data_IF_374136535113
#
_entry.id   IF_374136535113
#
_cell.length_a   1.000
_cell.length_b   1.000
_cell.length_c   1.000
_cell.angle_alpha   90.00
_cell.angle_beta   90.00
_cell.angle_gamma   90.00
#
_symmetry.space_group_name_H-M   'P 1'
#
loop_
_entity.id
_entity.type
_entity.pdbx_description
1 polymer ?
#
# COMPACT_ATOMS: atom_id res chain seq x y z
N UNK A 1 37.53 -34.67 24.06
CA UNK A 1 36.47 -34.60 23.23
C UNK A 1 35.57 -33.82 23.52
N UNK A 2 35.30 -32.32 22.46
CA UNK A 2 34.07 -31.39 22.81
C UNK A 2 33.15 -31.10 21.97
N UNK A 3 32.12 -31.12 22.65
CA UNK A 3 30.85 -31.21 21.91
C UNK A 3 30.33 -30.49 21.18
N UNK A 4 29.78 -30.80 20.25
CA UNK A 4 29.16 -30.23 18.84
C UNK A 4 28.29 -29.19 19.15
N UNK A 5 27.48 -29.03 20.36
CA UNK A 5 25.65 -28.75 20.57
C UNK A 5 26.41 -27.74 21.43
N UNK A 6 27.27 -27.32 22.06
CA UNK A 6 27.75 -25.75 22.84
C UNK A 6 28.36 -25.14 22.11
N UNK A 7 27.56 -24.17 21.67
CA UNK A 7 28.45 -22.58 21.05
C UNK A 7 28.99 -22.16 22.27
N UNK A 8 30.53 -22.02 21.62
CA UNK A 8 31.44 -21.07 22.47
C UNK A 8 30.46 -19.46 22.20
N UNK A 9 30.75 -18.73 23.22
CA UNK A 9 30.22 -17.31 23.73
C UNK A 9 30.95 -16.77 22.21
N UNK A 10 30.07 -15.57 21.50
CA UNK A 10 30.57 -15.18 20.44
C UNK A 10 32.08 -13.98 21.28
N UNK A 11 32.46 -13.71 20.78
CA UNK A 11 34.07 -12.78 21.35
C UNK A 11 33.89 -11.60 20.59
N UNK A 12 32.59 -11.56 19.55
CA UNK A 12 32.17 -10.13 18.91
C UNK A 12 31.67 -9.09 20.07
N UNK A 13 32.59 -8.26 20.55
CA UNK A 13 31.92 -6.95 21.35
C UNK A 13 31.60 -6.43 20.04
N UNK A 14 30.67 -5.07 20.68
CA UNK A 14 29.41 -4.47 19.66
C UNK A 14 30.31 -3.54 18.52
N UNK A 15 30.08 -4.80 17.55
CA UNK A 15 30.44 -4.05 16.32
C UNK A 15 30.03 -3.10 15.30
N UNK A 16 30.53 -2.16 14.77
CA UNK A 16 30.29 -1.21 13.60
C UNK A 16 28.79 -1.05 13.37
N UNK A 17 27.85 -0.23 13.83
CA UNK A 17 26.80 0.10 13.35
C UNK A 17 26.75 0.05 11.66
N UNK A 18 25.69 -0.83 11.66
CA UNK A 18 25.40 -2.17 10.48
C UNK A 18 24.16 -1.30 10.10
N UNK A 19 23.71 -0.53 9.01
CA UNK A 19 22.68 -0.37 9.00
C UNK A 19 21.06 -0.88 8.60
N UNK A 20 21.64 -1.96 9.36
CA UNK A 20 20.42 -3.10 9.69
C UNK A 20 19.54 -2.93 10.57
N UNK A 21 20.16 -2.76 11.62
CA UNK A 21 19.52 -2.62 12.78
C UNK A 21 18.18 -1.27 12.82
N UNK A 22 18.47 -0.01 11.90
CA UNK A 22 17.02 0.48 11.72
C UNK A 22 15.96 0.15 10.95
N UNK A 23 16.69 -1.09 10.05
CA UNK A 23 15.44 -1.01 8.88
C UNK A 23 14.64 -2.34 10.06
N UNK A 24 15.27 -3.57 10.76
CA UNK A 24 14.80 -4.26 11.55
C UNK A 24 14.07 -3.77 12.64
N UNK A 25 13.99 -2.60 12.91
CA UNK A 25 13.28 -1.41 14.00
C UNK A 25 12.02 -1.49 13.45
N UNK A 26 12.32 -0.51 11.92
CA UNK A 26 11.32 -0.09 11.51
C UNK A 26 9.97 -1.46 10.94
N UNK A 27 10.69 -2.76 10.65
CA UNK A 27 9.46 -4.02 10.51
C UNK A 27 8.90 -4.37 12.32
N UNK A 28 9.87 -4.51 13.02
CA UNK A 28 9.59 -4.79 14.61
C UNK A 28 7.97 -3.67 14.77
N UNK A 29 8.35 -2.16 14.47
CA UNK A 29 6.95 -1.62 14.54
C UNK A 29 5.84 -1.79 13.84
N UNK A 30 6.32 -2.12 12.63
CA UNK A 30 4.94 -2.31 11.72
C UNK A 30 4.51 -3.57 12.23
N UNK A 31 4.97 -4.60 12.95
CA UNK A 31 4.51 -5.66 13.47
C UNK A 31 3.71 -5.29 14.44
N UNK A 32 4.18 -4.65 15.38
CA UNK A 32 3.61 -4.21 16.64
C UNK A 32 2.21 -3.06 16.72
N UNK A 33 2.57 -2.43 15.53
CA UNK A 33 0.78 -0.90 14.95
C UNK A 33 -0.05 -2.43 14.62
N UNK A 34 0.53 -3.39 13.35
CA UNK A 34 -0.46 -4.31 12.69
C UNK A 34 -1.20 -5.58 13.94
N UNK A 35 -0.26 -6.01 14.77
CA UNK A 35 -1.21 -6.41 15.78
C UNK A 35 -2.55 -6.09 16.67
N UNK A 36 -2.57 -5.09 16.35
CA UNK A 36 -3.34 -3.80 17.66
C UNK A 36 -3.23 -4.07 19.06
N UNK A 37 -1.77 -4.66 19.36
CA UNK A 37 -1.22 -4.60 20.98
C UNK A 37 -1.34 -2.60 21.67
N UNK A 38 -1.70 -2.00 20.67
CA UNK A 38 -1.65 -0.59 21.09
C UNK A 38 -2.79 -0.10 21.54
N UNK A 39 -3.69 -0.92 21.54
CA UNK A 39 -5.33 -0.85 22.15
C UNK A 39 -5.13 -1.41 22.98
N UNK A 40 -6.14 -0.36 23.90
CA UNK A 40 -6.25 -0.71 25.10
C UNK A 40 -7.62 -1.90 25.31
N UNK A 41 -6.90 -2.98 25.99
CA UNK A 41 -7.79 -4.66 25.77
C UNK A 41 -9.57 -4.39 26.49
N UNK A 42 -9.63 -3.38 27.36
CA UNK A 42 -10.99 -3.21 27.34
C UNK A 42 -11.98 -3.00 26.20
N UNK A 43 -11.27 -1.81 25.16
CA UNK A 43 -11.94 -0.99 23.55
C UNK A 43 -11.83 -2.63 22.90
N UNK A 44 -10.28 -3.48 23.14
CA UNK A 44 -10.40 -4.37 22.11
C UNK A 44 -11.18 -5.67 21.81
N UNK A 45 -12.61 -5.49 22.71
CA UNK A 45 -13.99 -6.70 22.31
C UNK A 45 -14.56 -5.99 21.05
N UNK A 46 -14.48 -4.59 20.86
CA UNK A 46 -15.51 -4.28 19.69
C UNK A 46 -15.10 -4.14 18.25
N UNK A 47 -14.59 -6.15 18.07
CA UNK A 47 -14.24 -6.47 16.54
C UNK A 47 -15.48 -7.02 16.22
N UNK A 48 -16.18 -6.06 15.18
CA UNK A 48 -17.46 -6.45 14.33
C UNK A 48 -18.59 -5.74 13.93
N UNK A 49 -18.26 -3.98 13.43
CA UNK A 49 -19.49 -3.78 13.06
C UNK A 49 -18.91 -2.56 11.63
N UNK A 50 -18.38 -3.09 10.71
CA UNK A 50 -18.43 -2.28 9.91
C UNK A 50 -19.84 -2.63 8.63
N UNK A 51 -20.63 -1.77 9.04
CA UNK A 51 -22.01 -1.13 8.19
C UNK A 51 -22.46 -0.05 9.31
N UNK A 52 -22.57 1.05 8.08
CA UNK A 52 -22.99 2.10 8.29
C UNK A 52 -22.89 3.22 9.82
N UNK A 53 -21.77 4.21 8.93
CA UNK A 53 -21.92 5.54 9.46
C UNK A 53 -23.39 6.23 8.87
N UNK A 54 -24.67 5.53 9.21
CA UNK A 54 -25.73 5.96 9.07
C UNK A 54 -26.15 6.73 10.55
N UNK A 55 -27.32 8.26 9.96
CA UNK A 55 -27.71 9.05 10.19
C UNK A 55 -27.69 9.65 11.88
N UNK A 56 -27.47 10.30 12.43
CA UNK A 56 -27.19 10.92 13.50
C UNK A 56 -28.59 11.47 13.59
N UNK A 57 -29.27 10.95 14.55
CA UNK A 57 -30.12 11.46 15.23
C UNK A 57 -29.92 12.04 16.56
N UNK A 58 -30.26 12.80 16.69
CA UNK A 58 -30.28 13.79 17.76
C UNK A 58 -30.91 13.44 18.90
N UNK A 59 -30.55 13.14 19.56
CA UNK A 59 -31.60 12.19 20.64
C UNK A 59 -31.90 13.22 21.61
N UNK A 60 -31.01 14.59 21.89
CA UNK A 60 -31.44 15.29 22.80
C UNK A 60 -32.72 15.91 22.29
N UNK A 61 -32.87 15.98 21.16
CA UNK A 61 -34.25 16.76 20.51
C UNK A 61 -35.70 16.59 21.35
N UNK A 62 -35.74 15.07 21.65
CA UNK A 62 -36.74 14.82 22.47
C UNK A 62 -37.06 15.15 23.65
N UNK A 63 -35.93 15.99 24.34
CA UNK A 63 -36.40 16.31 25.56
C UNK A 63 -37.26 17.91 25.61
N UNK A 64 -36.55 18.39 24.88
CA UNK A 64 -37.09 19.87 24.10
C UNK A 64 -38.82 19.54 24.43
N UNK A 65 -38.98 18.41 23.74
CA UNK A 65 -40.68 18.72 23.12
C UNK A 65 -41.44 18.25 24.41
N UNK A 66 -40.57 17.98 25.28
CA UNK A 66 -41.47 17.90 26.76
C UNK A 66 -41.59 18.98 28.38
N UNK A 67 -40.63 19.61 27.15
CA UNK A 67 -40.52 20.73 28.03
C UNK A 67 -39.44 21.07 29.50
N UNK A 68 -39.12 19.84 29.77
CA UNK A 68 -37.94 19.99 30.44
C UNK A 68 -36.20 20.04 30.66
N UNK A 69 -36.21 21.66 30.92
CA UNK A 69 -35.38 22.56 30.16
C UNK A 69 -34.39 21.93 31.59
N UNK A 70 -34.69 21.70 32.84
CA UNK A 70 -33.76 21.35 33.81
C UNK A 70 -33.15 19.84 33.84
N UNK A 71 -33.45 18.98 32.79
CA UNK A 71 -33.03 17.67 32.72
C UNK A 71 -31.79 17.72 31.55
N UNK A 72 -32.16 18.71 30.83
CA UNK A 72 -30.84 19.19 29.45
C UNK A 72 -29.67 19.83 30.57
N UNK A 73 -29.49 20.39 31.41
CA UNK A 73 -28.41 20.95 32.16
C UNK A 73 -27.69 19.76 33.00
N UNK A 74 -28.61 18.50 32.80
CA UNK A 74 -27.97 17.20 33.81
C UNK A 74 -27.58 16.47 32.11
N UNK A 75 -27.93 16.52 31.45
CA UNK A 75 -27.81 15.72 29.98
C UNK A 75 -26.15 16.13 28.92
N UNK A 76 -26.39 17.59 29.00
CA UNK A 76 -25.30 18.52 28.59
C UNK A 76 -23.74 17.95 28.96
N UNK A 77 -23.08 17.50 30.34
CA UNK A 77 -22.12 17.18 30.00
C UNK A 77 -22.01 15.88 29.07
N UNK A 78 -23.06 15.43 28.45
CA UNK A 78 -22.47 13.73 27.98
C UNK A 78 -22.70 14.41 26.67
N UNK A 79 -23.38 15.32 25.90
CA UNK A 79 -23.53 16.04 24.51
C UNK A 79 -22.01 16.22 24.04
N UNK A 80 -21.50 17.05 25.16
CA UNK A 80 -20.37 17.53 24.83
C UNK A 80 -19.53 16.43 25.00
N UNK A 81 -19.12 15.26 25.28
CA UNK A 81 -18.48 14.45 25.13
C UNK A 81 -18.59 13.76 23.52
N UNK A 82 -19.48 14.03 23.04
CA UNK A 82 -19.83 13.60 21.84
C UNK A 82 -19.07 14.40 20.46
N UNK A 83 -18.82 15.74 21.31
CA UNK A 83 -18.79 16.75 20.51
C UNK A 83 -16.76 16.69 20.48
N UNK A 84 -16.27 16.84 21.55
CA UNK A 84 -14.72 15.91 21.83
C UNK A 84 -14.66 14.81 20.74
N UNK A 85 -15.76 13.82 20.48
CA UNK A 85 -14.98 13.12 19.63
C UNK A 85 -15.49 13.32 17.66
N UNK A 86 -15.83 14.44 17.94
CA UNK A 86 -16.20 14.69 16.22
C UNK A 86 -14.70 15.36 15.84
N UNK A 87 -14.67 14.12 15.14
CA UNK A 87 -13.43 13.85 13.20
C UNK A 87 -14.62 14.40 12.41
N UNK A 88 -13.71 14.06 11.49
CA UNK A 88 -13.98 13.88 10.43
C UNK A 88 -13.33 12.45 9.62
N UNK A 89 -14.09 11.39 9.23
CA UNK A 89 -13.46 10.34 8.51
C UNK A 89 -13.29 10.00 7.60
N UNK A 90 -13.49 11.26 6.65
CA UNK A 90 -12.86 11.83 5.47
C UNK A 90 -11.38 11.87 5.41
N UNK A 91 -11.49 13.12 5.91
CA UNK A 91 -10.18 13.81 6.02
C UNK A 91 -8.62 12.59 6.56
N UNK A 92 -9.23 11.42 7.60
CA UNK A 92 -8.20 10.92 7.95
C UNK A 92 -8.16 9.68 7.17
N UNK A 93 -8.70 8.78 6.51
CA UNK A 93 -8.93 8.11 5.36
C UNK A 93 -8.43 8.85 4.30
N UNK A 94 -8.54 10.31 3.78
CA UNK A 94 -7.21 10.85 2.95
C UNK A 94 -6.22 10.74 3.43
N UNK A 95 -5.97 11.48 4.63
CA UNK A 95 -4.40 10.90 5.11
C UNK A 95 -3.92 9.99 5.46
N UNK A 96 -4.17 8.66 5.12
CA UNK A 96 -4.08 7.00 5.26
C UNK A 96 -3.53 7.09 3.65
N UNK A 97 -4.46 7.01 3.19
CA UNK A 97 -4.75 6.86 1.64
C UNK A 97 -3.23 8.04 1.27
N UNK A 98 -3.11 8.59 1.58
CA UNK A 98 -1.58 9.51 0.83
C UNK A 98 -0.57 8.81 1.38
N UNK A 99 -0.54 8.46 2.75
CA UNK A 99 0.98 7.45 3.32
C UNK A 99 0.73 6.22 2.54
N UNK A 100 -0.16 5.29 1.99
CA UNK A 100 -0.07 3.92 1.03
C UNK A 100 0.19 4.94 -0.17
N UNK A 101 0.28 5.77 -0.46
CA UNK A 101 0.47 6.07 -1.90
C UNK A 101 2.23 6.24 -1.81
N UNK A 102 2.10 7.12 -0.78
CA UNK A 102 4.10 7.09 -0.67
C UNK A 102 4.94 5.97 -0.26
N UNK A 103 4.22 5.04 0.35
CA UNK A 103 4.74 3.93 0.21
C UNK A 103 4.43 3.08 -1.00
N UNK A 104 3.76 3.33 -1.52
CA UNK A 104 3.87 2.28 -3.14
C UNK A 104 5.02 3.25 -4.42
N UNK A 105 4.92 4.54 -3.82
CA UNK A 105 6.03 5.52 -4.78
C UNK A 105 7.35 5.17 -4.55
N UNK A 106 7.66 4.88 -2.64
CA UNK A 106 8.96 4.49 -2.44
C UNK A 106 9.60 2.76 -2.84
N UNK A 107 8.55 1.89 -2.87
CA UNK A 107 8.75 0.95 -3.31
C UNK A 107 9.11 0.83 -5.10
N UNK A 108 8.00 1.34 -5.50
CA UNK A 108 8.56 0.83 -7.23
C UNK A 108 9.86 2.19 -7.40
N UNK A 109 10.15 3.08 -6.26
CA UNK A 109 11.61 3.81 -6.58
C UNK A 109 12.82 2.54 -6.12
N UNK A 110 12.48 1.94 -5.14
CA UNK A 110 13.70 0.82 -4.81
C UNK A 110 13.30 -0.55 -5.90
N UNK A 111 12.29 -0.51 -6.76
CA UNK A 111 12.28 -1.79 -7.58
C UNK A 111 13.36 -1.05 -8.97
N UNK A 112 12.62 0.11 -9.32
CA UNK A 112 13.90 0.98 -10.35
C UNK A 112 15.09 0.94 -10.21
N UNK A 113 15.40 1.25 -9.17
CA UNK A 113 17.11 1.52 -8.35
C UNK A 113 17.21 -0.19 -8.54
N UNK A 114 17.16 -1.05 -8.11
CA UNK A 114 17.11 -2.74 -7.80
C UNK A 114 17.91 -2.99 -9.29
N UNK A 115 16.66 -2.71 -10.07
CA UNK A 115 16.62 -3.49 -11.82
C UNK A 115 17.89 -2.33 -12.67
N UNK A 116 18.04 -1.14 -12.16
CA UNK A 116 19.00 -0.54 -12.36
C UNK A 116 20.73 -1.31 -12.52
N UNK A 117 20.08 -1.18 -10.95
CA UNK A 117 22.15 -1.61 -10.99
C UNK A 117 22.58 -2.76 -11.14
N UNK A 118 21.22 -3.88 -11.11
CA UNK A 118 21.36 -5.11 -11.49
C UNK A 118 21.86 -5.40 -13.46
N UNK A 119 21.13 -4.37 -14.06
CA UNK A 119 21.07 -4.46 -15.38
C UNK A 119 22.33 -3.42 -16.13
N UNK A 120 22.54 -2.56 -15.37
CA UNK A 120 23.37 -1.19 -15.77
C UNK A 120 25.02 -1.22 -15.75
N UNK A 121 25.06 -2.64 -14.62
CA UNK A 121 26.64 -2.75 -14.21
C UNK A 121 26.23 -4.35 -14.56
N UNK A 122 26.05 -4.89 -15.38
CA UNK A 122 25.80 -6.48 -15.18
C UNK A 122 27.50 -6.86 -16.38
N UNK A 123 27.34 -5.99 -17.04
CA UNK A 123 28.86 -6.15 -18.19
C UNK A 123 30.01 -5.55 -16.85
N UNK A 124 29.75 -4.73 -16.40
CA UNK A 124 31.02 -4.17 -15.25
C UNK A 124 31.23 -4.60 -14.60
N UNK A 125 32.76 -5.13 -14.67
CA UNK A 125 33.56 -5.91 -13.52
C UNK A 125 34.27 -5.44 -12.64
N UNK A 126 35.09 -6.27 -11.52
CA UNK A 126 36.11 -5.56 -10.56
C UNK A 126 35.29 -4.55 -9.55
N UNK A 127 36.71 -4.60 -8.34
CA UNK A 127 36.19 -4.37 -7.03
C UNK A 127 35.18 -2.98 -7.23
N UNK A 128 35.39 -1.93 -8.45
CA UNK A 128 34.86 -0.83 -8.11
C UNK A 128 33.33 -1.05 -8.54
N UNK A 129 33.10 -2.09 -9.48
CA UNK A 129 31.64 -2.80 -10.01
C UNK A 129 31.06 -3.25 -8.55
N UNK A 130 31.78 -3.89 -7.86
CA UNK A 130 31.29 -4.71 -6.43
C UNK A 130 30.88 -3.53 -5.51
N UNK A 131 31.73 -2.60 -5.08
CA UNK A 131 31.63 -1.61 -4.54
C UNK A 131 30.12 -1.11 -4.95
N UNK A 132 30.13 -0.63 -6.36
CA UNK A 132 28.60 0.10 -6.22
C UNK A 132 27.66 -1.08 -6.04
N UNK A 133 27.20 -1.67 -6.83
CA UNK A 133 25.89 -2.87 -6.37
C UNK A 133 26.21 -3.26 -4.89
N UNK A 134 27.00 -3.48 -4.30
CA UNK A 134 27.19 -2.67 -2.73
C UNK A 134 26.20 -1.54 -2.11
N UNK A 135 26.70 -0.50 -2.95
CA UNK A 135 26.15 0.82 -2.54
C UNK A 135 24.51 0.80 -2.75
N UNK A 136 24.29 0.35 -4.39
CA UNK A 136 23.10 0.22 -4.70
C UNK A 136 21.65 -0.56 -3.81
N UNK A 137 22.69 -2.34 -3.34
CA UNK A 137 21.59 -2.89 -2.67
C UNK A 137 21.64 -2.20 -1.55
N UNK A 138 22.35 -1.70 -0.81
CA UNK A 138 22.11 -0.76 0.55
C UNK A 138 21.17 0.33 0.31
N UNK A 139 21.21 1.39 -0.63
CA UNK A 139 19.81 2.40 -1.00
C UNK A 139 18.24 1.94 -1.00
N UNK A 140 18.67 0.66 -1.88
CA UNK A 140 17.73 -0.21 -2.43
C UNK A 140 16.92 -0.69 -0.62
N UNK A 141 17.53 -0.97 0.21
CA UNK A 141 16.82 -1.53 1.27
C UNK A 141 16.81 -0.24 2.28
N UNK A 142 17.48 0.79 2.02
CA UNK A 142 17.07 2.43 2.52
C UNK A 142 15.17 2.87 2.30
N UNK A 143 15.20 2.76 0.72
CA UNK A 143 13.68 2.92 0.47
C UNK A 143 13.26 2.18 0.82
N UNK A 144 13.29 0.74 0.62
CA UNK A 144 12.25 -0.38 1.31
C UNK A 144 11.97 -0.24 2.74
N UNK A 145 12.71 0.57 3.30
CA UNK A 145 12.48 0.59 4.84
C UNK A 145 11.62 1.94 5.10
N UNK A 146 11.94 2.99 4.43
CA UNK A 146 11.16 4.17 4.11
C UNK A 146 9.41 3.73 3.69
N UNK A 147 9.44 3.04 2.81
CA UNK A 147 7.96 2.63 2.21
C UNK A 147 7.16 1.76 3.35
N UNK A 148 7.87 1.22 3.98
CA UNK A 148 7.44 -0.14 5.32
C UNK A 148 6.85 1.12 6.47
N UNK A 149 7.83 1.61 6.81
CA UNK A 149 7.73 3.33 7.68
C UNK A 149 6.61 4.09 7.14
N UNK A 150 6.02 4.22 6.15
CA UNK A 150 5.23 4.94 5.14
C UNK A 150 3.62 4.31 5.27
N UNK A 151 3.82 2.94 5.16
CA UNK A 151 2.62 1.50 5.63
C UNK A 151 2.22 1.64 6.85
N UNK A 152 3.55 1.83 8.01
CA UNK A 152 3.18 2.16 9.33
C UNK A 152 2.35 3.20 9.50
N UNK A 153 2.78 4.65 8.65
CA UNK A 153 1.65 5.78 9.35
C UNK A 153 0.71 5.78 9.20
N UNK A 154 0.51 4.81 7.45
CA UNK A 154 -1.36 4.51 7.23
C UNK A 154 -1.72 3.72 7.81
N UNK A 155 -1.33 2.76 8.91
CA UNK A 155 -1.93 1.94 9.77
C UNK A 155 -2.09 2.17 11.20
N UNK A 156 -1.25 3.11 11.66
CA UNK A 156 -1.36 4.07 12.57
C UNK A 156 -2.87 5.06 12.40
N UNK A 157 -2.37 5.68 11.36
CA UNK A 157 -4.07 7.08 11.28
C UNK A 157 -4.98 6.38 11.01
N UNK A 158 -5.47 5.27 10.30
CA UNK A 158 -6.50 4.78 10.40
C UNK A 158 -6.96 3.91 11.65
N UNK A 159 -5.98 3.07 12.44
CA UNK A 159 -6.68 2.72 13.70
C UNK A 159 -6.47 3.88 14.52
N UNK A 160 -6.00 4.56 14.51
CA UNK A 160 -6.61 5.88 15.07
C UNK A 160 -8.43 6.35 14.84
N UNK A 161 -8.27 6.61 13.85
CA UNK A 161 -9.65 6.77 13.42
C UNK A 161 -10.66 6.29 13.77
N UNK A 162 -10.57 4.42 13.25
CA UNK A 162 -11.39 3.38 13.99
C UNK A 162 -11.55 3.42 15.13
N UNK A 163 -10.32 3.76 16.24
CA UNK A 163 -10.89 3.72 17.85
C UNK A 163 -11.61 5.06 18.16
N UNK A 164 -11.43 5.88 17.83
CA UNK A 164 -12.61 7.89 17.65
C UNK A 164 -13.24 7.31 17.25
N UNK A 165 -13.87 6.42 16.26
CA UNK A 165 -14.96 6.19 15.47
C UNK A 165 -15.66 5.28 16.83
N UNK A 166 -15.11 4.77 17.01
CA UNK A 166 -15.85 3.34 18.15
C UNK A 166 -16.66 3.84 19.28
N UNK A 167 -15.41 4.62 19.95
CA UNK A 167 -15.33 5.42 21.22
C UNK A 167 -17.07 6.54 20.81
N UNK A 168 -17.12 7.36 19.68
CA UNK A 168 -17.77 7.90 19.38
C UNK A 168 -19.37 7.12 19.54
N UNK A 169 -19.24 6.29 18.76
CA UNK A 169 -20.47 5.28 18.90
C UNK A 169 -21.21 4.63 20.24
N UNK A 170 -20.41 4.19 21.01
CA UNK A 170 -20.44 3.72 22.48
C UNK A 170 -20.86 4.78 23.32
N UNK A 171 -20.14 6.53 23.01
CA UNK A 171 -20.67 7.21 23.56
C UNK A 171 -22.41 7.76 23.01
N UNK A 172 -22.55 7.80 21.97
CA UNK A 172 -23.69 8.21 21.47
C UNK A 172 -24.95 7.15 22.22
N UNK A 173 -24.65 6.16 21.64
CA UNK A 173 -25.36 5.07 22.51
C UNK A 173 -25.86 4.80 23.73
N UNK A 174 -24.71 5.21 24.70
CA UNK A 174 -25.05 5.87 26.04
C UNK A 174 -25.66 7.12 26.72
N UNK A 175 -25.64 7.97 25.49
CA UNK A 175 -26.85 9.28 25.66
C UNK A 175 -28.05 8.91 25.09
N UNK A 176 -28.19 8.13 23.85
CA UNK A 176 -29.19 7.48 23.52
C UNK A 176 -30.00 6.74 24.83
N UNK A 177 -29.48 5.69 25.47
CA UNK A 177 -29.72 4.87 26.67
C UNK A 177 -30.35 6.07 28.17
N UNK A 178 -29.57 6.70 28.02
CA UNK A 178 -29.76 7.97 29.18
C UNK A 178 -31.02 8.87 28.57
N UNK A 179 -31.59 9.31 27.98
CA UNK A 179 -32.75 10.27 27.03
C UNK A 179 -33.78 9.50 27.01
N UNK A 180 -33.63 7.67 26.64
CA UNK A 180 -34.52 7.00 26.60
C UNK A 180 -34.93 6.83 28.04
N UNK A 181 -34.61 6.37 29.03
CA UNK A 181 -34.57 6.89 30.23
C UNK A 181 -35.18 8.08 30.93
N UNK A 182 -35.04 8.97 30.92
CA UNK A 182 -35.42 10.57 30.91
C UNK A 182 -36.49 10.91 30.48
N UNK A 183 -36.72 10.24 29.10
CA UNK A 183 -38.95 10.40 28.73
C UNK A 183 -39.26 10.05 29.84
N UNK A 184 -39.10 8.37 30.11
CA UNK A 184 -39.72 7.72 31.22
C UNK A 184 -39.57 8.93 32.73
N UNK A 185 -38.91 8.54 33.02
CA UNK A 185 -38.76 9.72 34.19
C UNK A 185 -39.56 11.15 34.48
N UNK A 186 -39.47 11.19 33.13
CA UNK A 186 -40.71 13.18 32.88
C UNK A 186 -42.25 12.38 33.02
N UNK A 187 -42.17 11.10 32.23
CA UNK A 187 -43.78 11.01 32.00
C UNK A 187 -44.52 10.49 33.64
N UNK A 188 -43.33 9.76 34.48
CA UNK A 188 -43.73 9.91 35.76
C UNK A 188 -44.37 11.19 36.58
N UNK A 189 -43.08 12.00 36.39
CA UNK A 189 -43.51 12.99 36.77
C UNK A 189 -44.86 14.21 36.51
N UNK A 190 -45.18 14.27 35.15
CA UNK A 190 -46.30 14.33 34.71
C UNK A 190 -47.37 13.97 35.16
N UNK A 191 -48.00 12.61 35.13
CA UNK A 191 -48.58 11.82 36.13
C UNK A 191 -48.57 11.87 37.61
N UNK A 192 -47.65 12.01 37.99
CA UNK A 192 -47.44 12.17 38.86
C UNK A 192 -47.78 14.02 40.20
N UNK A 193 -48.23 15.01 39.05
CA UNK A 193 -47.99 16.29 38.94
C UNK A 193 -47.16 16.96 39.88
N UNK A 194 -46.00 16.47 39.36
CA UNK A 194 -44.66 16.90 40.21
C UNK A 194 -44.71 16.41 41.88
N UNK A 195 -45.08 15.58 42.87
CA UNK A 195 -45.18 14.87 43.75
C UNK A 195 -44.27 14.10 43.77
N UNK A 196 -43.49 13.68 42.55
CA UNK A 196 -42.18 13.06 42.68
C UNK A 196 -40.39 13.29 42.23
N UNK A 197 -40.88 14.68 42.24
CA UNK A 197 -39.79 15.39 41.65
C UNK A 197 -38.78 15.35 42.78
N UNK A 198 -38.98 15.22 43.91
CA UNK A 198 -37.10 15.01 44.72
C UNK A 198 -36.85 13.58 44.57
N UNK A 199 -37.77 12.49 43.97
CA UNK A 199 -36.84 10.85 44.14
C UNK A 199 -36.68 11.20 42.84
N UNK A 200 -37.07 11.97 41.53
CA UNK A 200 -36.93 12.09 40.30
C UNK A 200 -35.64 12.55 39.94
N UNK A 201 -35.24 13.91 40.49
CA UNK A 201 -34.18 14.38 40.47
C UNK A 201 -32.44 13.94 41.17
N UNK A 202 -33.04 13.04 42.05
CA UNK A 202 -32.21 12.17 42.64
C UNK A 202 -31.72 10.90 41.78
N UNK A 203 -33.01 10.25 41.06
CA UNK A 203 -32.49 9.51 40.20
C UNK A 203 -32.03 9.88 38.92
N UNK A 204 -32.30 10.63 38.30
CA UNK A 204 -31.93 11.38 37.07
C UNK A 204 -30.14 11.78 37.19
N UNK A 205 -29.89 12.36 37.97
CA UNK A 205 -28.87 12.43 39.26
C UNK A 205 -27.37 11.37 38.81
N UNK A 206 -28.13 10.37 39.64
CA UNK A 206 -27.53 9.08 39.58
C UNK A 206 -27.40 8.04 38.25
N UNK A 207 -27.99 8.52 37.57
CA UNK A 207 -28.15 7.67 36.00
C UNK A 207 -26.70 8.45 35.36
N UNK A 208 -26.92 9.59 35.36
CA UNK A 208 -26.46 10.43 34.72
C UNK A 208 -24.90 10.31 35.28
N UNK A 209 -24.78 10.67 36.65
CA UNK A 209 -23.35 10.25 37.02
C UNK A 209 -22.76 9.27 36.67
N UNK A 210 -23.46 7.85 36.92
CA UNK A 210 -23.10 6.45 36.27
C UNK A 210 -22.35 6.70 35.33
N UNK A 211 -23.19 7.40 34.00
CA UNK A 211 -23.12 7.01 32.54
C UNK A 211 -21.86 8.17 32.38
N UNK A 212 -21.80 9.22 32.84
CA UNK A 212 -20.55 10.11 33.24
C UNK A 212 -19.07 9.44 33.46
N UNK A 213 -19.23 8.43 34.31
CA UNK A 213 -18.27 7.95 34.86
C UNK A 213 -17.94 6.41 33.53
N UNK A 214 -19.06 5.90 33.86
CA UNK A 214 -18.50 4.59 32.06
C UNK A 214 -17.93 5.86 30.95
N UNK A 215 -18.51 6.79 30.43
CA UNK A 215 -17.65 7.41 29.33
C UNK A 215 -16.36 8.30 29.50
N UNK A 216 -15.99 8.63 30.77
CA UNK A 216 -14.70 9.03 31.36
C UNK A 216 -13.88 8.17 31.20
N UNK A 217 -14.47 6.46 31.50
CA UNK A 217 -13.41 5.11 31.81
C UNK A 217 -12.85 5.52 30.27
N UNK A 218 -14.07 5.04 29.20
CA UNK A 218 -13.63 4.72 27.61
C UNK A 218 -12.59 5.96 27.37
N UNK A 219 -12.50 7.38 27.49
CA UNK A 219 -12.12 8.36 26.93
C UNK A 219 -10.66 8.69 27.61
N UNK A 220 -10.34 7.83 28.89
CA UNK A 220 -9.06 7.20 29.19
C UNK A 220 -8.14 6.00 28.59
N UNK A 221 -9.27 5.23 28.39
CA UNK A 221 -8.78 4.02 27.88
C UNK A 221 -8.32 4.30 25.96
N UNK A 222 -8.88 5.50 25.70
CA UNK A 222 -8.94 5.74 24.12
C UNK A 222 -7.67 6.54 24.04
N UNK A 223 -7.28 7.53 25.07
CA UNK A 223 -6.15 8.49 25.58
C UNK A 223 -4.99 7.44 25.64
N UNK A 224 -5.51 6.10 26.91
CA UNK A 224 -3.87 5.27 26.63
C UNK A 224 -3.81 4.89 25.65
N UNK A 225 -4.47 4.58 24.87
CA UNK A 225 -4.55 3.96 23.30
C UNK A 225 -3.50 4.75 22.67
N UNK A 226 -4.39 6.34 22.56
CA UNK A 226 -3.43 7.06 21.55
C UNK A 226 -1.91 7.46 21.76
N UNK A 227 -1.71 7.52 23.42
CA UNK A 227 -0.59 7.30 23.62
C UNK A 227 0.37 6.44 23.10
N UNK A 228 0.21 5.47 22.89
CA UNK A 228 0.59 4.15 22.51
C UNK A 228 1.48 4.48 21.08
N UNK A 229 -0.27 4.52 20.57
CA UNK A 229 0.28 5.22 19.03
C UNK A 229 1.07 6.05 18.75
N UNK A 230 1.65 7.38 19.63
CA UNK A 230 2.03 8.35 19.41
C UNK A 230 3.40 8.44 19.53
N UNK A 231 4.08 6.69 20.83
CA UNK A 231 5.04 6.59 21.38
C UNK A 231 5.59 5.29 19.86
N UNK A 232 4.77 4.42 19.56
CA UNK A 232 5.03 3.99 18.11
C UNK A 232 5.53 5.15 17.01
N UNK A 233 5.10 6.24 16.74
CA UNK A 233 5.40 6.52 15.46
C UNK A 233 6.78 7.65 16.55
N UNK A 234 7.20 8.22 17.17
CA UNK A 234 8.23 8.73 17.61
C UNK A 234 9.40 8.01 17.37
N UNK A 235 9.23 6.44 18.25
CA UNK A 235 10.22 5.47 17.65
C UNK A 235 10.24 4.88 15.99
N UNK A 236 9.16 5.28 15.18
CA UNK A 236 9.37 5.56 14.31
C UNK A 236 10.29 6.17 13.23
N UNK A 237 9.80 7.32 14.05
CA UNK A 237 11.02 8.65 13.25
C UNK A 237 12.62 8.57 13.82
N UNK A 238 12.67 7.81 14.83
CA UNK A 238 14.75 7.70 15.33
C UNK A 238 14.59 6.82 14.37
N UNK A 239 14.02 5.51 14.23
CA UNK A 239 14.65 4.64 13.14
C UNK A 239 15.06 5.41 11.51
N UNK A 240 13.84 5.59 11.00
CA UNK A 240 13.90 6.70 10.03
C UNK A 240 15.25 7.55 9.55
N UNK A 241 15.50 8.42 10.88
CA UNK A 241 17.13 9.29 11.20
C UNK A 241 17.99 8.45 11.16
N UNK A 242 17.57 6.86 11.80
CA UNK A 242 18.77 5.96 11.95
C UNK A 242 19.32 5.77 10.63
N UNK A 243 18.32 5.58 9.40
CA UNK A 243 18.90 5.05 8.03
C UNK A 243 19.56 5.98 7.49
N UNK A 244 19.17 7.57 7.97
CA UNK A 244 20.48 8.74 7.60
C UNK A 244 21.84 8.47 8.18
N UNK A 245 22.07 7.72 8.74
CA UNK A 245 23.32 7.70 9.61
C UNK A 245 24.13 6.90 9.60
N UNK A 246 23.60 5.89 9.58
CA UNK A 246 24.10 4.43 9.22
C UNK A 246 25.30 4.52 7.96
N UNK A 247 24.73 5.22 7.03
CA UNK A 247 25.63 4.69 5.57
C UNK A 247 27.07 5.84 6.13
N UNK A 248 28.07 4.66 5.55
CA UNK A 248 29.54 5.93 4.82
C UNK A 248 29.07 6.95 4.18
N UNK A 249 28.88 8.32 4.31
CA UNK A 249 28.55 9.08 3.37
C UNK A 249 29.86 8.81 2.09
N UNK A 250 29.25 7.99 1.21
CA UNK A 250 30.02 8.27 -0.40
C UNK A 250 29.60 9.51 -0.69
N UNK A 251 30.63 10.06 -1.03
CA UNK A 251 30.67 11.60 -1.65
C UNK A 251 30.15 11.64 -2.95
N UNK A 252 30.13 9.82 -3.44
CA UNK A 252 29.60 9.75 -4.92
C UNK A 252 28.27 10.18 -5.37
N UNK A 253 28.26 11.60 -6.04
CA UNK A 253 27.19 12.14 -5.97
C UNK A 253 27.37 14.02 -5.81
N UNK A 254 28.07 14.57 -5.32
CA UNK A 254 28.45 15.64 -4.80
C UNK A 254 29.22 16.72 -6.09
N UNK A 255 29.59 15.78 -6.85
CA UNK A 255 30.15 16.30 -8.06
C UNK A 255 28.58 16.30 -9.55
N UNK A 256 28.63 18.09 -9.59
CA UNK A 256 27.50 18.64 -10.05
C UNK A 256 27.34 18.55 -11.86
N UNK A 257 28.40 17.56 -12.27
CA UNK A 257 29.11 17.01 -13.57
C UNK A 257 28.27 15.76 -14.18
N UNK A 258 26.87 15.68 -13.33
CA UNK A 258 25.98 14.10 -13.69
C UNK A 258 25.19 15.26 -14.31
N UNK A 259 24.84 15.55 -15.92
CA UNK A 259 23.45 15.86 -16.11
C UNK A 259 22.10 15.56 -15.46
N UNK A 260 21.52 15.86 -14.97
CA UNK A 260 20.11 16.06 -14.25
C UNK A 260 19.75 14.92 -15.35
N UNK A 261 18.81 13.67 -14.41
CA UNK A 261 18.23 13.15 -15.44
C UNK A 261 17.23 13.42 -15.56
N UNK A 262 16.49 14.50 -15.24
CA UNK A 262 14.88 15.29 -15.42
C UNK A 262 14.97 15.88 -16.70
N UNK A 263 16.41 15.85 -16.95
CA UNK A 263 16.47 16.86 -18.40
C UNK A 263 16.38 16.01 -19.88
N UNK A 264 16.23 14.78 -19.46
CA UNK A 264 15.63 13.87 -20.23
C UNK A 264 13.78 13.05 -20.15
N UNK A 265 12.83 13.96 -20.20
CA UNK A 265 11.56 13.29 -20.17
C UNK A 265 11.49 12.43 -20.98
N UNK A 266 10.97 11.32 -20.15
CA UNK A 266 10.86 9.89 -20.52
C UNK A 266 9.55 9.22 -21.04
N UNK A 267 8.73 10.60 -21.00
CA UNK A 267 7.22 10.69 -21.42
C UNK A 267 7.31 10.86 -22.79
N UNK A 268 6.17 9.58 -23.16
CA UNK A 268 5.81 9.38 -24.91
C UNK A 268 5.79 10.65 -25.79
N UNK A 269 7.02 11.14 -26.21
CA UNK A 269 6.86 12.09 -26.98
C UNK A 269 5.89 12.31 -27.68
N UNK A 270 4.89 11.40 -28.74
CA UNK A 270 3.93 11.32 -29.04
C UNK A 270 2.78 10.97 -28.74
N UNK A 271 1.43 10.91 -29.05
CA UNK A 271 -0.07 10.44 -28.18
C UNK A 271 0.14 9.13 -29.03
N UNK A 272 -0.90 8.78 -28.01
CA UNK A 272 -1.35 7.52 -28.21
C UNK A 272 -1.83 6.74 -29.52
N UNK A 273 -1.73 6.05 -29.70
CA UNK A 273 -2.38 5.08 -31.31
C UNK A 273 -3.57 4.37 -30.75
N UNK A 274 -4.13 4.11 -29.50
CA UNK A 274 -5.12 3.54 -28.59
C UNK A 274 -5.16 3.64 -27.29
N UNK A 275 -6.40 3.38 -26.99
CA UNK A 275 -6.42 3.10 -25.50
C UNK A 275 -7.03 1.36 -25.08
N UNK A 276 -6.83 0.61 -24.35
CA UNK A 276 -7.42 -0.66 -23.72
C UNK A 276 -8.84 -0.18 -22.94
N UNK A 277 -10.16 -0.76 -22.98
CA UNK A 277 -10.82 -0.40 -22.20
C UNK A 277 -10.61 -0.27 -20.91
N UNK A 278 -10.03 -0.34 -20.16
CA UNK A 278 -9.31 0.38 -18.58
C UNK A 278 -9.43 2.11 -18.67
N UNK A 279 -9.10 2.28 -20.45
CA UNK A 279 -8.26 3.46 -20.51
C UNK A 279 -6.65 3.99 -20.68
N UNK A 280 -6.07 2.92 -20.72
CA UNK A 280 -4.84 2.62 -20.60
C UNK A 280 -4.25 3.16 -21.61
N UNK A 281 -3.14 3.69 -22.14
CA UNK A 281 -2.84 4.32 -23.23
C UNK A 281 -2.13 3.16 -24.41
N UNK A 282 -2.15 2.96 -25.41
CA UNK A 282 -1.61 1.59 -26.39
C UNK A 282 -0.53 2.41 -27.28
N UNK A 283 0.37 2.20 -27.27
CA UNK A 283 1.42 2.76 -28.80
C UNK A 283 1.76 1.33 -29.69
N UNK A 284 1.82 1.40 -30.67
CA UNK A 284 2.16 0.92 -32.09
C UNK A 284 3.44 1.03 -32.38
N UNK A 285 4.27 -0.39 -32.59
CA UNK A 285 5.92 0.05 -33.06
C UNK A 285 5.20 -0.65 -34.66
N UNK A 286 6.40 -0.94 -35.27
CA UNK A 286 6.35 -1.55 -36.45
C UNK A 286 6.51 -3.24 -36.03
N UNK A 287 7.09 -3.13 -35.16
CA UNK A 287 7.26 -4.63 -34.46
C UNK A 287 6.95 -5.19 -33.11
N UNK A 288 6.31 -4.39 -32.67
CA UNK A 288 6.22 -4.16 -31.34
C UNK A 288 4.54 -3.39 -30.72
N UNK A 289 3.66 -3.80 -29.70
CA UNK A 289 3.32 -3.23 -28.92
C UNK A 289 3.07 -2.59 -27.58
N UNK A 290 3.31 -1.47 -26.87
CA UNK A 290 3.26 -0.55 -25.67
C UNK A 290 2.13 -0.82 -25.09
N UNK A 291 2.16 -1.25 -23.87
CA UNK A 291 0.86 -0.16 -22.89
C UNK A 291 1.19 0.08 -21.64
N UNK A 292 0.61 1.50 -21.50
CA UNK A 292 1.30 2.44 -20.73
C UNK A 292 1.98 2.97 -21.11
N UNK A 293 2.98 4.14 -20.31
CA UNK A 293 3.02 5.59 -20.77
C UNK A 293 4.58 5.61 -19.58
N UNK A 294 4.59 4.94 -18.76
CA UNK A 294 5.75 5.10 -17.55
C UNK A 294 7.04 4.56 -18.45
N UNK A 295 7.97 5.96 -17.67
CA UNK A 295 9.91 5.59 -18.34
C UNK A 295 9.98 4.45 -18.44
N UNK A 296 9.83 3.30 -17.70
CA UNK A 296 10.42 2.03 -18.06
C UNK A 296 9.81 1.09 -19.20
N UNK A 297 8.28 1.71 -19.45
CA UNK A 297 7.17 0.77 -20.45
C UNK A 297 8.09 1.41 -21.68
N UNK A 298 8.25 2.77 -22.20
CA UNK A 298 8.68 3.51 -23.09
C UNK A 298 10.06 3.06 -23.65
N UNK A 299 10.96 3.33 -22.08
CA UNK A 299 12.52 2.85 -22.48
C UNK A 299 12.91 1.64 -23.26
N UNK A 300 12.00 0.73 -22.72
CA UNK A 300 11.66 -0.36 -22.98
C UNK A 300 11.09 -0.48 -24.82
N UNK A 301 10.13 0.27 -25.27
CA UNK A 301 9.93 0.18 -26.50
C UNK A 301 10.11 0.72 -27.66
N UNK A 302 11.17 2.10 -26.62
CA UNK A 302 11.87 2.01 -27.83
C UNK A 302 13.38 1.30 -28.45
N UNK A 303 14.02 0.92 -27.14
CA UNK A 303 15.37 0.46 -27.36
C UNK A 303 15.38 -1.06 -27.09
N UNK A 304 14.22 -2.04 -27.11
CA UNK A 304 14.34 -3.19 -27.43
C UNK A 304 14.72 -3.71 -28.96
N UNK A 305 16.00 -4.22 -28.88
CA UNK A 305 16.18 -5.14 -30.14
C UNK A 305 15.58 -5.70 -31.00
N UNK A 306 14.63 -5.57 -31.83
CA UNK A 306 13.71 -6.74 -32.20
C UNK A 306 14.28 -7.83 -33.25
N UNK A 307 13.61 -8.74 -32.65
CA UNK A 307 13.66 -10.06 -33.28
C UNK A 307 12.96 -10.56 -34.47
N UNK A 308 13.65 -10.73 -35.75
CA UNK A 308 12.99 -11.28 -37.04
C UNK A 308 11.84 -12.00 -36.87
N UNK A 309 10.60 -12.07 -37.46
CA UNK A 309 9.28 -12.48 -37.47
C UNK A 309 8.69 -12.88 -35.95
N UNK A 310 8.92 -11.93 -34.84
CA UNK A 310 8.28 -11.81 -33.99
C UNK A 310 7.99 -11.09 -33.66
N UNK A 311 6.96 -10.40 -32.73
CA UNK A 311 5.78 -8.79 -32.50
C UNK A 311 6.25 -9.25 -31.24
N UNK A 312 6.69 -8.09 -30.41
CA UNK A 312 7.32 -8.03 -28.96
C UNK A 312 6.05 -6.67 -28.17
N UNK A 313 5.35 -7.48 -27.34
CA UNK A 313 4.77 -6.67 -25.83
C UNK A 313 5.25 -6.50 -25.00
N UNK A 314 5.41 -5.13 -24.70
CA UNK A 314 5.52 -4.02 -23.94
C UNK A 314 5.13 -3.93 -22.68
N UNK A 315 4.94 -4.22 -21.49
CA UNK A 315 3.95 -3.70 -20.52
C UNK A 315 4.29 -4.29 -19.13
N UNK A 316 4.13 -3.98 -18.26
CA UNK A 316 4.55 -4.67 -16.58
C UNK A 316 3.84 -5.64 -16.76
N UNK A 317 4.13 -7.05 -16.29
CA UNK A 317 3.62 -8.15 -15.63
C UNK A 317 3.76 -8.39 -14.08
N UNK A 318 2.92 -8.92 -13.56
CA UNK A 318 3.20 -9.03 -12.62
C UNK A 318 3.14 -10.59 -12.26
N UNK A 319 3.69 -11.15 -10.89
CA UNK A 319 3.67 -12.67 -10.60
C UNK A 319 2.17 -13.23 -10.35
N UNK A 320 1.17 -12.70 -10.37
CA UNK A 320 -0.33 -13.34 -10.14
C UNK A 320 -0.95 -13.53 -11.54
N UNK A 321 -0.08 -13.10 -12.40
CA UNK A 321 -1.10 -13.73 -14.00
C UNK A 321 -1.60 -12.57 -14.74
N UNK A 322 -1.48 -11.48 -13.88
CA UNK A 322 -1.97 -10.18 -14.96
C UNK A 322 -1.12 -9.34 -14.96
N UNK A 323 -1.28 -8.36 -15.68
CA UNK A 323 -0.70 -7.22 -16.16
C UNK A 323 -0.45 -6.03 -15.21
N UNK A 324 -0.08 -4.88 -15.49
CA UNK A 324 -0.50 -4.23 -14.75
C UNK A 324 -0.18 -2.47 -16.27
N UNK A 325 -0.65 -1.75 -16.85
CA UNK A 325 -0.16 -1.01 -17.53
C UNK A 325 0.46 0.28 -16.78
N UNK A 326 1.44 0.51 -17.17
CA UNK A 326 1.57 1.88 -16.24
C UNK A 326 1.64 3.25 -16.64
N UNK A 327 1.16 3.41 -15.55
CA UNK A 327 0.05 4.53 -15.70
C UNK A 327 0.98 5.47 -14.50
N UNK A 328 1.02 7.10 -14.90
CA UNK A 328 1.76 7.67 -14.46
C UNK A 328 0.63 9.37 -14.05
N UNK A 329 -0.98 9.14 -14.37
CA UNK A 329 -1.45 10.43 -14.34
C UNK A 329 -1.07 11.37 -15.29
N UNK A 330 -1.67 12.55 -15.35
CA UNK A 330 -0.95 13.74 -15.60
C UNK A 330 -0.65 14.73 -14.26
N UNK A 331 -1.21 14.18 -13.43
CA UNK A 331 -0.53 14.59 -12.13
C UNK A 331 0.87 14.17 -11.98
N UNK A 332 1.29 13.13 -12.15
CA UNK A 332 2.58 12.65 -12.15
C UNK A 332 2.68 11.34 -11.28
N UNK A 333 1.23 10.71 -10.67
CA UNK A 333 0.79 10.02 -9.83
C UNK A 333 0.72 8.36 -10.10
N UNK A 334 1.41 7.80 -9.57
CA UNK A 334 1.45 6.09 -9.98
C UNK A 334 -0.19 5.80 -9.65
N UNK A 335 -0.39 5.00 -10.31
CA UNK A 335 -1.96 4.66 -9.95
C UNK A 335 -1.85 2.91 -9.50
N UNK A 336 -1.66 2.21 -8.19
CA UNK A 336 -1.79 0.90 -7.93
C UNK A 336 -3.14 -0.29 -8.15
N UNK A 337 -3.85 0.15 -9.04
CA UNK A 337 -4.71 -0.24 -8.74
C UNK A 337 -5.60 -0.72 -10.01
N UNK A 338 -4.63 -0.10 -11.52
CA UNK A 338 -5.42 -0.89 -12.78
C UNK A 338 -4.10 -2.15 -13.26
N UNK A 339 -5.01 -3.03 -12.92
CA UNK A 339 -4.94 -4.64 -13.47
C UNK A 339 -5.44 -4.92 -14.63
N UNK A 340 -4.68 -5.05 -15.85
CA UNK A 340 -5.37 -5.10 -17.31
C UNK A 340 -5.30 -6.58 -17.35
N UNK A 341 -6.24 -7.58 -17.94
CA UNK A 341 -5.99 -8.89 -18.41
C UNK A 341 -5.34 -8.77 -19.60
N UNK A 342 -4.99 -10.52 -19.34
CA UNK A 342 -4.44 -11.07 -21.11
C UNK A 342 -5.18 -10.72 -22.43
N UNK A 343 -6.22 -11.10 -21.89
CA UNK A 343 -7.14 -10.85 -23.23
C UNK A 343 -6.86 -9.45 -23.82
N UNK A 344 -6.82 -8.30 -22.73
CA UNK A 344 -6.99 -6.73 -23.36
C UNK A 344 -5.52 -6.79 -23.92
N UNK A 345 -4.47 -7.45 -23.53
CA UNK A 345 -3.41 -7.34 -24.05
C UNK A 345 -3.20 -7.74 -25.26
N UNK A 346 -3.91 -9.21 -25.77
CA UNK A 346 -4.30 -9.99 -26.91
C UNK A 346 -5.12 -8.97 -28.27
N UNK A 347 -5.54 -8.34 -27.52
CA UNK A 347 -6.64 -7.84 -28.32
C UNK A 347 -5.60 -6.07 -29.10
N UNK A 348 -5.09 -5.42 -28.11
CA UNK A 348 -4.08 -4.70 -28.08
C UNK A 348 -3.04 -4.75 -29.43
N UNK A 349 -2.52 -6.00 -29.45
CA UNK A 349 -1.67 -6.65 -30.57
C UNK A 349 -2.35 -6.95 -31.88
N UNK A 350 -4.13 -7.09 -31.84
CA UNK A 350 -4.34 -7.15 -32.68
C UNK A 350 -4.81 -6.14 -33.35
N UNK A 351 -4.83 -5.20 -32.47
CA UNK A 351 -4.93 -3.76 -32.95
C UNK A 351 -3.94 -2.95 -33.72
N UNK A 352 -2.75 -3.90 -33.63
CA UNK A 352 -1.46 -3.18 -34.02
C UNK A 352 -1.66 -3.87 -35.86
N UNK A 353 -1.75 -2.13 -36.48
CA UNK A 353 -2.24 -2.75 -37.99
C UNK A 353 -0.49 -3.14 -38.37
N UNK A 354 0.26 -2.85 -37.75
CA UNK A 354 1.53 -4.16 -38.17
C UNK A 354 1.91 -5.58 -37.68
N UNK A 355 0.92 -5.89 -36.55
CA UNK A 355 1.09 -7.16 -36.26
C UNK A 355 0.43 -8.11 -37.67
N UNK A 356 1.36 -9.40 -37.35
CA UNK A 356 0.86 -10.19 -38.54
C UNK A 356 0.03 -11.31 -38.35
N UNK A 357 -1.53 -11.53 -38.19
CA UNK A 357 -2.05 -12.75 -37.96
C UNK A 357 -1.05 -14.01 -37.84
N UNK A 358 -0.99 -14.45 -36.43
CA UNK A 358 -0.22 -16.01 -36.74
C UNK A 358 1.31 -15.88 -36.55
N UNK A 359 1.83 -14.51 -36.32
CA UNK A 359 3.52 -14.35 -36.07
C UNK A 359 3.53 -14.14 -34.15
N UNK A 360 4.38 -14.93 -34.25
CA UNK A 360 4.80 -15.60 -32.22
C UNK A 360 4.80 -14.13 -31.76
N UNK A 361 4.98 -13.86 -30.28
CA UNK A 361 4.74 -13.29 -29.60
C UNK A 361 6.05 -13.33 -28.51
N UNK A 362 7.09 -12.15 -28.51
CA UNK A 362 7.59 -11.79 -26.87
C UNK A 362 7.26 -10.99 -26.38
N UNK A 363 7.06 -11.37 -24.92
CA UNK A 363 6.69 -10.49 -23.60
C UNK A 363 7.97 -10.11 -23.57
N UNK A 364 7.89 -8.73 -23.52
CA UNK A 364 9.06 -7.77 -22.63
C UNK A 364 8.03 -7.16 -21.41
N UNK A 365 7.87 -8.15 -20.46
CA UNK A 365 6.87 -8.38 -19.36
C UNK A 365 6.93 -8.37 -18.30
N UNK A 366 7.51 -8.13 -17.22
CA UNK A 366 8.47 -8.80 -16.01
C UNK A 366 7.36 -9.93 -15.14
N UNK A 367 7.56 -11.50 -15.23
CA UNK A 367 7.17 -12.25 -14.06
C UNK A 367 5.95 -13.20 -14.86
N UNK A 368 5.70 -12.58 -16.25
CA UNK A 368 4.67 -13.42 -16.96
C UNK A 368 4.76 -14.83 -17.68
N UNK A 369 6.14 -15.38 -17.48
CA UNK A 369 6.65 -16.64 -17.96
C UNK A 369 6.45 -17.81 -16.03
N UNK A 370 5.63 -16.85 -15.08
CA UNK A 370 5.83 -17.60 -14.05
C UNK A 370 4.54 -17.18 -13.24
N UNK A 371 4.29 -18.14 -12.21
CA UNK A 371 3.13 -17.42 -11.10
C UNK A 371 3.62 -17.54 -10.18
N UNK A 372 3.49 -16.96 -8.84
CA UNK A 372 3.63 -17.42 -7.62
C UNK A 372 2.75 -17.87 -6.60
N UNK A 373 2.95 -18.97 -6.69
CA UNK A 373 1.94 -20.00 -5.65
C UNK A 373 1.00 -19.27 -4.55
N UNK A 374 -0.61 -18.82 -4.98
CA UNK A 374 -1.05 -18.26 -4.22
C UNK A 374 -1.93 -19.08 -3.55
N UNK A 375 -1.80 -19.37 -2.15
CA UNK A 375 -2.75 -20.47 -1.63
C UNK A 375 -3.57 -20.76 -1.49
N UNK A 376 -4.48 -19.11 -1.46
CA UNK A 376 -5.70 -19.41 -2.03
C UNK A 376 -6.46 -19.15 -3.34
N UNK A 377 -5.83 -19.67 -4.34
CA UNK A 377 -5.60 -19.39 -6.15
C UNK A 377 -4.58 -20.88 -6.26
N UNK A 378 -4.93 -22.06 -6.33
CA UNK A 378 -4.03 -22.79 -7.29
C UNK A 378 -3.41 -23.09 -8.38
N UNK A 379 -5.23 -23.05 -8.80
CA UNK A 379 -5.17 -23.28 -10.36
C UNK A 379 -4.45 -22.23 -11.54
N UNK A 380 -3.72 -20.82 -10.93
CA UNK A 380 -3.00 -19.57 -11.18
C UNK A 380 -2.18 -20.50 -12.29
N UNK A 381 -2.74 -19.54 -13.97
CA UNK A 381 -2.00 -19.41 -14.95
C UNK A 381 -1.48 -18.80 -15.18
N UNK A 382 -0.40 -19.17 -15.78
CA UNK A 382 0.61 -17.56 -16.15
C UNK A 382 0.33 -16.57 -17.15
N UNK A 383 0.88 -15.70 -17.19
CA UNK A 383 0.03 -14.42 -18.10
C UNK A 383 0.09 -14.85 -19.54
N UNK A 384 1.87 -15.19 -19.70
CA UNK A 384 2.34 -15.69 -21.29
C UNK A 384 1.62 -16.91 -22.11
N UNK A 385 1.07 -17.81 -21.02
CA UNK A 385 0.40 -18.90 -21.44
C UNK A 385 -1.22 -18.11 -21.81
N UNK A 386 -2.04 -17.29 -20.84
CA UNK A 386 -2.91 -17.00 -21.23
C UNK A 386 -3.43 -16.00 -22.69
N UNK A 387 -2.05 -15.14 -22.97
CA UNK A 387 -1.67 -14.39 -24.00
C UNK A 387 -1.95 -15.17 -25.10
N UNK A 388 -1.18 -16.70 -25.06
CA UNK A 388 -0.82 -17.53 -26.18
C UNK A 388 -1.95 -18.05 -26.68
N UNK A 389 -2.86 -18.35 -25.60
CA UNK A 389 -4.40 -19.04 -25.57
C UNK A 389 -4.91 -18.18 -26.50
N UNK A 390 -4.82 -17.17 -25.53
CA UNK A 390 -5.98 -15.66 -26.72
C UNK A 390 -5.46 -15.70 -28.02
N UNK A 391 -4.39 -15.49 -28.57
CA UNK A 391 -3.70 -15.23 -29.57
C UNK A 391 -3.91 -16.37 -30.63
N UNK A 392 -3.44 -17.51 -29.82
CA UNK A 392 -3.55 -18.73 -30.53
C UNK A 392 -1.88 -18.85 -31.43
N UNK A 393 -1.32 -18.24 -31.10
CA UNK A 393 0.24 -18.34 -31.16
C UNK A 393 0.98 -18.69 -30.46
N UNK A 394 2.31 -19.05 -30.35
CA UNK A 394 3.66 -19.17 -29.12
C UNK A 394 3.63 -18.03 -28.84
N UNK A 395 3.83 -17.73 -27.50
CA UNK A 395 4.35 -16.54 -27.01
C UNK A 395 5.68 -16.70 -25.92
N UNK A 396 6.79 -16.53 -25.75
CA UNK A 396 7.89 -16.02 -25.06
C UNK A 396 7.73 -15.50 -24.03
N UNK A 397 8.09 -15.81 -23.06
CA UNK A 397 8.12 -14.95 -21.47
C UNK A 397 8.95 -15.26 -20.66
N UNK A 398 9.05 -14.28 -20.07
CA UNK A 398 10.21 -14.56 -18.67
C UNK A 398 9.78 -14.45 -17.66
N UNK A 399 10.18 -15.15 -16.98
CA UNK A 399 10.07 -15.95 -15.54
C UNK A 399 10.61 -15.15 -14.33
N UNK A 400 11.72 -13.63 -14.46
CA UNK A 400 11.81 -12.59 -13.58
C UNK A 400 11.25 -11.05 -14.30
N UNK A 401 12.02 -10.80 -13.73
CA UNK A 401 11.82 -8.99 -14.34
C UNK A 401 13.05 -8.81 -15.59
N UNK A 402 12.46 -8.28 -16.48
CA UNK A 402 12.81 -8.63 -17.96
C UNK A 402 13.11 -6.90 -18.10
N UNK A 403 13.66 -6.39 -19.34
CA UNK A 403 13.84 -5.31 -19.79
C UNK A 403 15.63 -5.07 -20.76
N UNK A 404 15.79 -3.66 -21.08
CA UNK A 404 16.75 -3.15 -21.34
C UNK A 404 17.48 -1.89 -20.56
N UNK A 405 18.86 -1.80 -20.77
CA UNK A 405 19.37 -0.65 -20.28
C UNK A 405 18.87 0.61 -19.79
N UNK A 406 18.77 1.30 -19.01
CA UNK A 406 18.23 2.54 -18.71
C UNK A 406 18.73 3.87 -19.56
N UNK A 407 20.15 3.46 -19.89
CA UNK A 407 20.85 4.48 -20.27
C UNK A 407 21.85 4.12 -21.76
N UNK A 408 22.24 4.96 -22.05
CA UNK A 408 22.73 4.38 -23.40
C UNK A 408 21.95 4.55 -25.31
N UNK A 409 22.47 4.57 -25.92
CA UNK A 409 22.01 4.55 -27.44
C UNK A 409 22.26 3.58 -28.07
N UNK A 410 20.96 3.12 -28.91
CA UNK A 410 21.04 1.30 -29.67
C UNK A 410 19.73 1.19 -28.86
N UNK A 411 20.01 -0.61 -29.87
CA UNK A 411 19.20 -1.33 -29.36
C UNK A 411 19.47 -2.32 -28.84
N UNK A 412 18.99 -3.19 -27.69
CA UNK A 412 19.39 -3.88 -26.60
C UNK A 412 18.88 -5.11 -26.63
N UNK A 413 19.01 -6.78 -26.79
CA UNK A 413 18.91 -7.80 -26.06
C UNK A 413 18.13 -7.69 -25.38
N UNK A 414 16.63 -7.68 -24.57
CA UNK A 414 16.15 -7.63 -23.65
C UNK A 414 16.86 -8.82 -22.70
N UNK A 415 17.30 -8.52 -21.14
CA UNK A 415 17.96 -9.28 -19.83
C UNK A 415 17.01 -9.64 -19.17
N UNK A 416 16.80 -10.73 -18.51
CA UNK A 416 16.32 -10.89 -17.26
C UNK A 416 17.53 -10.63 -15.63
N UNK A 417 16.61 -9.70 -15.22
CA UNK A 417 17.08 -9.33 -13.56
C UNK A 417 16.90 -10.51 -12.98
N UNK A 418 18.02 -11.25 -12.54
CA UNK A 418 17.75 -12.58 -11.39
C UNK A 418 18.08 -11.47 -10.11
N UNK A 419 16.71 -12.26 -9.43
CA UNK A 419 16.66 -11.69 -8.29
C UNK A 419 17.19 -12.57 -7.50
N UNK A 420 18.29 -12.55 -5.99
CA UNK A 420 19.02 -13.63 -5.89
C UNK A 420 17.90 -14.75 -4.97
N UNK A 421 17.07 -14.30 -4.51
CA UNK A 421 16.06 -15.07 -3.57
C UNK A 421 15.45 -15.50 -4.47
N UNK A 422 14.96 -15.67 -5.86
CA UNK A 422 14.19 -16.50 -6.63
C UNK A 422 14.76 -17.48 -7.51
N UNK A 423 14.57 -18.87 -8.19
CA UNK A 423 15.53 -19.71 -8.89
C UNK A 423 15.53 -18.72 -10.33
N UNK A 424 16.95 -19.37 -11.06
CA UNK A 424 17.77 -18.54 -11.97
C UNK A 424 16.25 -18.30 -13.06
N UNK A 425 16.21 -17.08 -13.29
CA UNK A 425 15.33 -16.87 -14.58
C UNK A 425 15.48 -16.56 -16.02
N UNK A 426 14.68 -17.19 -16.82
CA UNK A 426 14.75 -17.90 -17.89
C UNK A 426 13.24 -17.23 -19.16
N UNK A 427 13.61 -17.47 -20.17
CA UNK A 427 12.55 -17.41 -20.91
C UNK A 427 12.00 -18.15 -21.28
N UNK A 428 10.46 -18.42 -21.39
CA UNK A 428 9.99 -19.60 -21.31
C UNK A 428 8.85 -19.18 -22.76
N UNK A 429 8.72 -20.44 -23.57
CA UNK A 429 8.03 -20.27 -24.86
C UNK A 429 6.34 -21.32 -24.45
N UNK A 430 5.51 -20.58 -24.44
CA UNK A 430 3.98 -21.14 -24.01
C UNK A 430 3.46 -21.22 -25.35
N UNK A 431 2.70 -22.54 -25.65
CA UNK A 431 2.51 -22.73 -26.83
C UNK A 431 0.61 -22.42 -26.95
N UNK A 432 -0.10 -22.21 -27.07
CA UNK A 432 -1.56 -22.12 -27.41
C UNK A 432 -2.04 -23.53 -27.04
N UNK A 433 -2.72 -23.63 -26.04
CA UNK A 433 -3.48 -24.76 -25.71
C UNK A 433 -4.66 -24.49 -26.51
N UNK A 434 -4.90 -25.74 -27.25
CA UNK A 434 -6.14 -26.13 -28.34
C UNK A 434 -7.08 -26.06 -27.49
N UNK A 435 -7.85 -24.80 -27.92
CA UNK A 435 -9.07 -24.04 -27.68
C UNK A 435 -10.02 -25.16 -28.37
N UNK A 436 -9.94 -26.37 -28.27
CA UNK A 436 -10.76 -26.92 -28.98
C UNK A 436 -11.92 -27.50 -28.95
N UNK A 437 -12.60 -26.69 -29.88
CA UNK A 437 -14.17 -27.24 -30.21
C UNK A 437 -15.67 -26.53 -29.12
#
# INVERSE_FOLDING_TARGET
MTNPLVAAPSTAGPGAFTGIAPVEDIQQIYAAVQSGSWVDGALGVAGGALDALAFVSDPIGGLLQYGVAWIIEHVKPLSEALDWLAGDPNSITAQAQTWTNIAGRLAGEAETLSRAAGWDTADWTGTAADAYRAHATRRITDLQALSRASETMALITEGAGMLVGTVRVMVRDAIATVVSRLISYAIEELATLGLASPLVVEQVSTLCASWAAKIGRWLKQLVASMKKLAQAMKELGEAIRGLRKGGPRADMGKRGDWKNPGDRPQTPTRPPDGYLPTGDPVYHGPNSTAVGYDSSTMRNFDHVQPEPGVHDVVVHGEPNGTFRPGVVGEDGGKYPHNYTNPEQIAQAVRDNPNYVPGQPVRLVSCHTGRVDANPDLPDLVPAGQQVADSLGVPVTAPTQAVGVPLYGDGQYVPKIANNPKLPEGKWVTFWPRNTGS
#
